data_IF_606889641907
#
_entry.id   IF_606889641907
#
_cell.length_a   1.000
_cell.length_b   1.000
_cell.length_c   1.000
_cell.angle_alpha   90.00
_cell.angle_beta   90.00
_cell.angle_gamma   90.00
#
_symmetry.space_group_name_H-M   'P 1'
#
loop_
_entity.id
_entity.type
_entity.pdbx_description
1 polymer ?
#
# COMPACT_ATOMS: atom_id res chain seq x y z
N UNK A 1 12.20 16.56 5.61
CA UNK A 1 12.23 15.07 4.65
C UNK A 1 11.26 14.36 5.17
N UNK A 2 10.41 13.64 4.45
CA UNK A 2 9.51 13.02 3.89
C UNK A 2 9.41 11.90 5.49
N UNK A 3 8.15 11.89 6.09
CA UNK A 3 8.15 10.53 6.97
C UNK A 3 6.74 9.43 6.23
N UNK A 4 6.85 8.09 6.54
CA UNK A 4 5.95 7.47 5.95
C UNK A 4 5.24 7.14 7.21
N UNK A 5 3.76 6.42 6.72
CA UNK A 5 3.22 6.05 7.99
C UNK A 5 2.28 5.02 7.77
N UNK A 6 1.91 3.84 8.65
CA UNK A 6 1.03 2.82 7.72
C UNK A 6 0.10 3.18 8.86
N UNK A 7 -1.26 3.40 7.94
CA UNK A 7 -2.22 3.47 9.25
C UNK A 7 -2.70 1.95 9.43
N UNK A 8 -3.59 1.62 10.62
CA UNK A 8 -3.78 0.65 11.04
C UNK A 8 -5.10 -0.79 10.25
N UNK A 9 -5.47 -0.14 9.14
CA UNK A 9 -6.08 -0.53 8.42
C UNK A 9 -5.37 -1.16 7.57
N UNK A 10 -4.05 -0.29 7.02
CA UNK A 10 -2.89 -0.82 6.00
C UNK A 10 -2.14 -2.33 6.62
N UNK A 11 -1.81 -1.99 7.63
CA UNK A 11 -1.06 -3.12 8.75
C UNK A 11 -2.05 -4.22 8.90
N UNK A 12 -3.16 -4.14 8.95
CA UNK A 12 -4.51 -5.64 9.33
C UNK A 12 -4.44 -5.74 8.01
N UNK A 13 -4.96 -5.17 6.84
CA UNK A 13 -4.18 -5.57 5.35
C UNK A 13 -3.46 -6.44 5.20
N UNK A 14 -1.84 -6.40 5.48
CA UNK A 14 -0.69 -6.87 5.01
C UNK A 14 -0.81 -8.12 6.01
N UNK A 15 -1.94 -7.95 7.21
CA UNK A 15 -1.91 -9.42 7.74
C UNK A 15 -2.91 -10.40 7.15
N UNK A 16 -3.92 -9.60 7.06
CA UNK A 16 -4.58 -10.64 5.80
C UNK A 16 -4.32 -11.18 4.79
N UNK A 17 -3.40 -10.57 3.74
CA UNK A 17 -2.82 -11.17 2.64
C UNK A 17 -2.01 -11.99 3.12
N UNK A 18 -1.12 -11.88 4.36
CA UNK A 18 -0.43 -13.03 4.63
C UNK A 18 -0.99 -14.58 5.59
N UNK A 19 -1.80 -13.99 5.95
CA UNK A 19 -2.60 -15.64 6.12
C UNK A 19 -3.41 -16.50 5.30
N UNK A 20 -3.88 -15.08 3.99
CA UNK A 20 -4.46 -15.78 2.78
C UNK A 20 -3.39 -16.97 2.22
N UNK A 21 -1.92 -16.22 2.24
CA UNK A 21 -0.81 -16.99 1.44
C UNK A 21 -0.45 -18.13 1.99
N UNK A 22 -0.13 -18.00 2.93
CA UNK A 22 0.52 -19.05 3.85
C UNK A 22 0.00 -20.08 3.91
N UNK A 23 -0.82 -20.90 3.77
CA UNK A 23 -1.08 -21.81 3.96
C UNK A 23 -1.07 -22.63 2.57
N UNK A 24 -1.02 -22.21 2.09
CA UNK A 24 -0.50 -22.59 0.34
C UNK A 24 1.02 -22.24 0.20
N UNK A 25 1.92 -21.37 0.74
CA UNK A 25 3.42 -20.90 0.86
C UNK A 25 3.98 -20.29 1.34
N UNK A 26 4.24 -20.73 2.29
CA UNK A 26 4.49 -19.58 3.22
C UNK A 26 5.79 -18.85 2.84
N UNK A 27 6.69 -18.93 2.14
CA UNK A 27 8.36 -18.36 1.51
C UNK A 27 6.90 -16.96 0.63
N UNK A 28 6.05 -17.53 0.18
CA UNK A 28 5.22 -16.80 -0.89
C UNK A 28 4.77 -15.59 -0.30
N UNK A 29 4.52 -16.24 0.75
CA UNK A 29 2.90 -15.36 1.56
C UNK A 29 4.62 -14.22 2.30
N UNK A 30 5.93 -14.41 3.11
CA UNK A 30 6.70 -13.93 2.95
C UNK A 30 7.15 -12.46 2.48
N UNK A 31 7.45 -13.12 0.83
CA UNK A 31 7.97 -12.14 0.46
C UNK A 31 6.97 -11.18 -0.38
N UNK A 32 5.56 -11.65 -0.30
CA UNK A 32 4.91 -10.64 -0.93
C UNK A 32 4.70 -9.50 0.08
N UNK A 33 4.47 -9.68 1.31
CA UNK A 33 4.78 -8.89 2.99
C UNK A 33 5.80 -8.19 2.52
N UNK A 34 7.04 -8.26 2.28
CA UNK A 34 8.12 -7.76 1.92
C UNK A 34 8.02 -6.98 1.18
N UNK A 35 7.76 -7.25 0.25
CA UNK A 35 7.69 -7.09 -1.29
C UNK A 35 6.90 -4.82 -1.04
N UNK A 36 5.77 -5.56 -0.32
CA UNK A 36 4.79 -4.53 -0.05
C UNK A 36 4.77 -3.12 0.80
N UNK A 37 5.56 -4.53 1.74
CA UNK A 37 6.30 -3.05 3.19
C UNK A 37 7.53 -2.16 2.13
N UNK A 38 8.11 -2.52 1.71
CA UNK A 38 9.19 -2.13 0.76
C UNK A 38 8.67 -0.95 0.06
N UNK A 39 7.57 -1.29 -0.82
CA UNK A 39 7.64 -0.83 -2.32
C UNK A 39 6.97 1.08 -2.01
N UNK A 40 6.44 1.47 -0.94
CA UNK A 40 6.65 3.19 -0.57
C UNK A 40 7.90 3.62 -0.30
N UNK A 41 8.77 2.81 0.45
CA UNK A 41 10.73 4.02 0.17
C UNK A 41 10.38 4.57 -1.11
N UNK A 42 10.02 4.22 -2.23
CA UNK A 42 9.97 4.96 -3.34
C UNK A 42 9.45 6.35 -3.43
N UNK A 43 8.03 6.11 -2.95
CA UNK A 43 7.27 7.29 -2.72
C UNK A 43 8.00 8.47 -1.84
N UNK A 44 8.76 8.32 -1.15
CA UNK A 44 9.87 9.32 0.21
C UNK A 44 10.16 10.13 -1.14
N UNK A 45 10.74 9.82 -2.00
CA UNK A 45 11.49 10.80 -3.01
C UNK A 45 10.63 11.36 -4.54
N UNK A 46 9.90 10.44 -4.64
CA UNK A 46 8.74 10.32 -5.69
C UNK A 46 7.45 10.34 -5.23
N UNK A 47 7.01 10.89 -4.47
CA UNK A 47 5.51 10.74 -4.03
C UNK A 47 4.18 11.28 -4.77
N UNK A 48 4.27 11.74 -5.81
CA UNK A 48 3.18 11.99 -6.75
C UNK A 48 3.19 10.90 -8.25
N UNK A 49 4.12 9.62 -7.67
CA UNK A 49 4.07 8.75 -8.58
C UNK A 49 3.16 7.82 -8.99
N UNK A 50 2.22 7.60 -8.24
CA UNK A 50 0.63 7.31 -8.07
C UNK A 50 -0.09 8.10 -8.75
N UNK A 51 -0.86 7.19 -9.14
CA UNK A 51 -2.47 7.63 -9.56
C UNK A 51 -3.38 8.47 -9.42
N UNK A 52 -3.47 10.06 -9.29
CA UNK A 52 -4.60 10.36 -8.36
C UNK A 52 -6.35 9.76 -8.58
N UNK A 53 -6.68 9.63 -6.94
CA UNK A 53 -7.91 9.23 -6.99
C UNK A 53 -8.81 10.29 -7.15
N UNK A 54 -9.43 10.76 -8.13
CA UNK A 54 -9.48 11.88 -8.17
C UNK A 54 -11.28 12.45 -7.20
N UNK A 55 -11.99 10.90 -7.10
CA UNK A 55 -13.11 10.78 -6.18
C UNK A 55 -13.03 11.09 -4.87
N UNK A 56 -11.62 11.56 -4.47
CA UNK A 56 -11.27 11.93 -2.74
C UNK A 56 -10.79 13.33 -3.07
N UNK A 57 -10.74 14.22 -3.82
CA UNK A 57 -10.56 15.80 -3.93
C UNK A 57 -11.29 15.77 -2.75
N UNK A 58 -10.93 17.42 -1.66
CA UNK A 58 -9.72 18.32 -2.06
C UNK A 58 -8.37 16.85 -1.73
N UNK A 59 -8.84 15.65 -0.80
CA UNK A 59 -7.63 14.97 -0.43
C UNK A 59 -6.59 14.72 -1.76
N UNK A 60 -5.21 14.42 -1.14
CA UNK A 60 -4.63 13.89 -2.15
C UNK A 60 -4.39 12.18 -2.27
N UNK A 61 -4.48 11.46 -2.32
CA UNK A 61 -4.81 9.94 -2.72
C UNK A 61 -4.69 9.87 -4.00
N UNK A 62 -3.57 8.67 -3.64
CA UNK A 62 -3.22 7.93 -5.07
C UNK A 62 -3.05 6.65 -4.22
N UNK A 63 -3.34 6.06 -6.14
CA UNK A 63 -2.67 4.43 -5.70
C UNK A 63 -1.44 3.98 -6.56
N UNK A 64 -0.70 3.05 -6.36
CA UNK A 64 0.32 2.92 -6.51
C UNK A 64 0.15 1.07 -6.64
N UNK A 65 1.04 0.41 -8.12
CA UNK A 65 0.22 -0.32 -8.12
C UNK A 65 1.43 -1.48 -7.92
N UNK A 66 1.72 -2.17 -7.40
CA UNK A 66 2.98 -3.45 -6.90
C UNK A 66 2.51 -5.06 -7.37
N UNK A 67 3.48 -4.84 -8.49
CA UNK A 67 2.36 -6.27 -9.25
C UNK A 67 0.96 -6.26 -9.06
N UNK A 68 0.14 -7.31 -8.86
CA UNK A 68 -0.97 -7.61 -8.71
C UNK A 68 -1.83 -7.13 -7.57
N UNK A 69 -0.90 -6.07 -6.71
CA UNK A 69 -1.32 -5.47 -5.38
C UNK A 69 -1.74 -4.45 -5.38
N UNK A 70 -2.74 -3.59 -5.15
CA UNK A 70 -3.13 -1.80 -4.97
C UNK A 70 -2.60 -1.26 -3.85
N UNK A 71 -2.00 -0.03 -3.38
CA UNK A 71 -1.64 0.53 -2.53
C UNK A 71 -2.12 1.49 -2.51
N UNK A 72 -3.22 2.06 -1.55
CA UNK A 72 -3.49 3.10 -1.78
C UNK A 72 -3.24 4.27 -0.79
N UNK A 73 -2.33 5.23 -1.09
CA UNK A 73 -2.24 6.33 -0.33
C UNK A 73 -2.37 7.52 -0.19
N UNK A 74 -2.07 8.58 0.63
CA UNK A 74 -2.47 10.07 0.87
C UNK A 74 -1.48 10.46 1.29
N UNK A 75 -1.32 12.05 0.59
CA UNK A 75 0.11 12.54 0.68
C UNK A 75 -0.81 13.91 1.75
N UNK A 76 -0.31 14.17 3.09
CA UNK A 76 -0.32 15.45 3.98
C UNK A 76 0.47 15.72 3.84
N UNK A 77 1.45 17.07 3.66
CA UNK A 77 2.78 17.65 3.58
C UNK A 77 3.49 17.06 3.86
N UNK A 78 4.43 16.77 4.54
CA UNK A 78 5.38 16.20 4.49
C UNK A 78 5.21 14.57 4.82
N UNK A 79 4.31 14.50 5.16
CA UNK A 79 3.93 12.79 5.81
C UNK A 79 3.14 12.37 4.88
N UNK A 80 3.20 10.51 4.20
CA UNK A 80 2.65 10.01 3.44
C UNK A 80 1.82 8.54 4.37
N UNK A 81 0.75 8.62 4.04
CA UNK A 81 -0.03 7.95 4.80
C UNK A 81 -0.30 6.21 3.96
N UNK A 82 0.01 5.40 4.30
CA UNK A 82 -0.46 3.82 3.63
C UNK A 82 -1.58 4.11 3.96
N UNK A 83 -2.54 3.92 3.41
CA UNK A 83 -4.57 3.74 3.39
C UNK A 83 -4.68 2.05 3.69
N UNK A 84 -4.40 1.92 2.47
CA UNK A 84 -5.28 0.35 2.25
C UNK A 84 -4.32 -0.58 1.57
N UNK A 85 -4.24 -1.95 1.10
CA UNK A 85 -3.52 -2.41 0.53
C UNK A 85 -4.02 -3.68 0.10
N UNK A 86 -4.81 -4.22 -1.19
CA UNK A 86 -5.51 -5.29 -1.58
C UNK A 86 -4.44 -5.94 -3.03
N UNK A 87 -5.15 -7.25 -3.41
CA UNK A 87 -4.74 -7.91 -4.14
C UNK A 87 -5.84 -7.14 -5.49
N UNK A 88 -5.59 -6.66 -6.71
CA UNK A 88 -6.39 -5.95 -7.49
C UNK A 88 -7.56 -6.77 -7.84
N UNK A 89 -7.48 -8.49 -7.52
CA UNK A 89 -9.18 -9.03 -7.47
C UNK A 89 -9.76 -9.27 -6.64
N UNK A 90 -9.82 -8.49 -5.27
CA UNK A 90 -10.54 -9.05 -4.68
C UNK A 90 -11.79 -8.13 -4.07
N UNK A 91 -12.69 -8.53 -4.22
CA UNK A 91 -13.57 -7.85 -3.89
C UNK A 91 -14.04 -6.95 -3.11
N UNK A 92 -14.19 -5.37 -3.21
CA UNK A 92 -14.21 -4.35 -2.42
C UNK A 92 -15.09 -3.32 -2.43
#
# INVERSE_FOLDING_TARGET
>A
MRELKWTSKALSDLARLFEFLAPVNRSVAARTVQSLTQAPDTLLTNPRIGEQLEEFQPRDVRRLLVGPYEMRYEIQDATLYILRVWHVREDR
#
